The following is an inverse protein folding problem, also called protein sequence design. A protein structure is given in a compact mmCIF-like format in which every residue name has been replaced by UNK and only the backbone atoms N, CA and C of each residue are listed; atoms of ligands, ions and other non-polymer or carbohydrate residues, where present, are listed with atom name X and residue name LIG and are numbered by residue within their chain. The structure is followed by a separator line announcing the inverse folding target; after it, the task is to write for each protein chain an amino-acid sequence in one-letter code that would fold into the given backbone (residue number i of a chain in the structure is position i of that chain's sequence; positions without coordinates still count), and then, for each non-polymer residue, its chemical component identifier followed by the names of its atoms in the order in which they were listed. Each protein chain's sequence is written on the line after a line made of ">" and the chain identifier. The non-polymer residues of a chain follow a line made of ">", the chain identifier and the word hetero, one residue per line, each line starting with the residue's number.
data_IF_964525461915
#
_entry.id   IF_964525461915
#
_cell.length_a   1.000
_cell.length_b   1.000
_cell.length_c   1.000
_cell.angle_alpha   90.00
_cell.angle_beta   90.00
_cell.angle_gamma   90.00
#
_symmetry.space_group_name_H-M   'P 1'
#
loop_
_entity.id
_entity.type
_entity.pdbx_description
1 polymer ?
#
# COMPACT_ATOMS: atom_id res chain seq x y z
N UNK A 1 -2.55 -4.03 -21.07
CA UNK A 1 -1.93 -3.40 -19.26
C UNK A 1 -1.94 -5.06 -18.95
N UNK A 2 -0.25 -5.01 -18.60
CA UNK A 2 0.58 -6.11 -18.53
C UNK A 2 -0.04 -6.91 -18.00
N UNK A 3 -0.29 -8.88 -18.03
CA UNK A 3 -0.14 -9.94 -16.70
C UNK A 3 0.74 -9.21 -15.82
N UNK A 4 1.78 -8.61 -16.20
CA UNK A 4 3.23 -8.47 -15.21
C UNK A 4 2.82 -7.95 -13.68
N UNK A 5 2.27 -6.32 -14.14
CA UNK A 5 1.26 -5.54 -12.84
C UNK A 5 0.48 -6.09 -12.49
N UNK A 6 -0.50 -6.62 -12.53
CA UNK A 6 -1.38 -8.04 -12.58
C UNK A 6 -0.10 -8.51 -11.34
N UNK A 7 0.42 -9.26 -11.69
CA UNK A 7 0.94 -10.28 -10.82
C UNK A 7 2.15 -9.90 -9.75
N UNK A 8 2.73 -8.35 -10.22
CA UNK A 8 3.36 -7.40 -9.28
C UNK A 8 2.96 -7.00 -8.09
N UNK A 9 1.03 -6.59 -8.43
CA UNK A 9 0.88 -5.55 -7.50
C UNK A 9 -0.49 -6.64 -6.75
N UNK A 10 -0.98 -7.15 -7.37
CA UNK A 10 -2.56 -7.97 -6.96
C UNK A 10 -1.95 -9.63 -6.80
N UNK A 11 -1.02 -10.43 -6.67
CA UNK A 11 -0.58 -11.08 -6.25
C UNK A 11 0.98 -11.29 -5.52
N UNK A 12 0.60 -11.71 -4.68
CA UNK A 12 1.83 -11.76 -4.03
C UNK A 12 2.92 -12.77 -4.48
N UNK A 13 3.34 -12.42 -5.94
CA UNK A 13 4.61 -13.27 -6.37
C UNK A 13 5.34 -12.54 -6.60
N UNK A 14 6.15 -12.85 -5.78
CA UNK A 14 7.37 -11.96 -5.49
C UNK A 14 8.68 -12.54 -6.77
N UNK A 15 8.56 -13.52 -7.61
CA UNK A 15 8.93 -13.65 -8.54
C UNK A 15 9.02 -12.93 -10.14
N UNK A 16 7.56 -11.91 -9.89
CA UNK A 16 7.49 -11.34 -10.76
C UNK A 16 8.30 -10.24 -11.33
N UNK A 17 8.89 -9.56 -9.79
CA UNK A 17 9.87 -8.56 -9.96
C UNK A 17 11.46 -8.54 -10.20
N UNK A 18 11.95 -7.61 -11.09
CA UNK A 18 13.21 -7.67 -11.30
C UNK A 18 14.05 -7.51 -10.13
N UNK A 19 13.96 -7.00 -9.16
CA UNK A 19 14.45 -6.80 -7.68
C UNK A 19 13.67 -7.49 -6.65
N UNK A 20 13.36 -8.42 -6.00
CA UNK A 20 12.98 -9.42 -5.11
C UNK A 20 12.74 -8.24 -4.08
N UNK A 21 14.10 -7.45 -3.27
CA UNK A 21 14.34 -7.03 -2.24
C UNK A 21 13.32 -5.73 -2.24
N UNK A 22 13.09 -4.73 -3.62
CA UNK A 22 12.31 -3.63 -3.83
C UNK A 22 11.15 -3.60 -2.80
N UNK A 23 10.47 -4.47 -2.99
CA UNK A 23 8.92 -4.65 -2.56
C UNK A 23 9.20 -4.98 -1.07
N UNK A 24 10.21 -5.98 -0.66
CA UNK A 24 10.01 -6.28 0.64
C UNK A 24 10.51 -5.20 1.43
N UNK A 25 11.56 -4.51 0.65
CA UNK A 25 11.87 -3.24 1.48
C UNK A 25 10.67 -2.00 1.44
N UNK A 26 10.26 -1.89 0.83
CA UNK A 26 9.53 -0.39 0.36
C UNK A 26 7.65 -1.32 1.06
N UNK A 27 7.57 -2.54 1.37
CA UNK A 27 6.58 -2.72 2.14
C UNK A 27 6.62 -1.68 3.49
N UNK A 28 7.20 -2.27 4.43
CA UNK A 28 7.19 -1.47 5.92
C UNK A 28 6.76 0.24 5.88
N UNK A 29 7.49 0.85 4.85
CA UNK A 29 7.66 2.14 4.68
C UNK A 29 6.49 2.81 3.87
N UNK A 30 5.70 2.20 2.94
CA UNK A 30 4.60 2.18 2.42
C UNK A 30 3.19 2.08 3.79
N UNK A 31 3.73 0.82 4.14
CA UNK A 31 2.65 0.55 5.40
C UNK A 31 2.54 1.31 6.69
N UNK A 32 3.65 2.19 7.35
CA UNK A 32 3.87 3.31 7.77
C UNK A 32 3.63 4.61 7.33
N UNK A 33 3.44 5.13 6.03
CA UNK A 33 3.38 6.65 5.69
C UNK A 33 1.50 6.23 5.69
N UNK A 34 1.05 4.99 4.69
CA UNK A 34 -0.45 4.92 5.09
C UNK A 34 -1.12 5.07 6.39
N UNK A 35 -0.73 4.41 7.83
CA UNK A 35 -1.13 4.70 8.61
C UNK A 35 -1.28 6.11 9.39
N UNK A 36 0.17 6.43 9.36
CA UNK A 36 0.95 8.26 9.25
C UNK A 36 -0.36 9.33 9.14
N UNK A 37 -0.54 9.03 7.61
CA UNK A 37 -1.60 9.32 6.85
C UNK A 37 -2.82 9.38 7.11
N UNK A 38 -3.33 7.82 7.54
CA UNK A 38 -4.93 7.57 8.02
C UNK A 38 -4.77 8.06 9.37
N UNK A 39 -3.72 8.22 10.43
CA UNK A 39 -3.78 8.73 11.97
C UNK A 39 -4.12 10.65 11.52
N UNK A 40 -3.29 11.29 10.89
CA UNK A 40 -3.24 12.51 10.67
C UNK A 40 -5.19 12.93 10.39
N UNK A 41 -5.71 12.13 9.33
CA UNK A 41 -6.40 12.53 8.08
C UNK A 41 -7.73 11.80 9.07
N UNK A 42 -7.70 10.98 10.30
CA UNK A 42 -9.28 10.31 10.63
C UNK A 42 -9.99 11.05 11.24
N UNK A 43 -9.53 12.01 12.40
CA UNK A 43 -10.27 13.22 12.93
C UNK A 43 -11.12 13.89 11.41
N UNK A 44 -11.10 13.92 10.44
CA UNK A 44 -11.88 14.41 8.94
C UNK A 44 -13.33 13.18 8.98
N UNK A 45 -13.00 12.07 9.06
CA UNK A 45 -13.59 11.15 8.35
C UNK A 45 -14.53 9.99 9.07
N UNK A 46 -13.85 9.87 10.77
CA UNK A 46 -14.57 9.68 11.60
C UNK A 46 -14.70 9.86 12.97
N UNK A 47 -15.65 9.56 13.85
CA UNK A 47 -15.59 10.11 15.34
C UNK A 47 -15.43 8.84 16.11
N UNK A 48 -16.36 7.54 15.55
CA UNK A 48 -15.95 6.34 16.16
C UNK A 48 -15.02 5.67 16.21
N UNK A 49 -14.46 4.51 17.37
CA UNK A 49 -13.84 3.81 17.59
C UNK A 49 -13.10 2.88 15.89
N UNK A 50 -14.79 2.57 15.54
CA UNK A 50 -14.27 1.54 14.51
C UNK A 50 -14.46 2.08 13.23
N UNK A 51 -15.03 3.38 13.25
CA UNK A 51 -15.19 4.24 12.22
C UNK A 51 -13.43 4.73 11.60
N UNK A 52 -12.64 4.65 13.10
CA UNK A 52 -11.20 5.20 12.87
C UNK A 52 -10.29 4.30 12.58
N UNK A 53 -10.28 3.15 12.74
CA UNK A 53 -10.10 1.94 12.64
C UNK A 53 -10.04 1.62 11.10
N UNK A 54 -11.31 1.72 10.36
CA UNK A 54 -11.81 1.50 9.22
C UNK A 54 -10.88 2.61 7.97
N UNK A 55 -10.73 3.38 8.57
CA UNK A 55 -10.17 4.68 8.13
C UNK A 55 -9.06 4.76 7.77
N UNK A 56 -8.12 4.42 8.69
CA UNK A 56 -6.97 3.77 8.95
C UNK A 56 -6.23 2.43 8.02
N UNK A 57 -7.33 2.01 8.43
CA UNK A 57 -7.05 0.39 7.10
C UNK A 57 -7.21 1.09 5.80
N UNK A 58 -7.97 1.36 5.41
CA UNK A 58 -8.61 2.22 4.08
C UNK A 58 -7.00 3.19 3.79
N UNK A 59 -6.64 3.85 4.28
CA UNK A 59 -5.41 4.74 3.59
C UNK A 59 -4.03 3.84 4.03
N UNK A 60 -4.15 2.32 4.88
CA UNK A 60 -3.05 1.42 4.47
C UNK A 60 -3.10 1.08 3.26
N UNK A 61 -3.82 0.36 2.50
CA UNK A 61 -4.49 -0.07 1.62
C UNK A 61 -4.03 0.67 0.27
N UNK A 62 -4.78 1.80 0.76
CA UNK A 62 -4.34 2.68 -0.59
C UNK A 62 -2.82 3.19 -1.21
N UNK A 63 -2.22 3.42 0.23
CA UNK A 63 -0.99 3.80 -0.31
C UNK A 63 -0.19 2.55 -0.46
N UNK A 64 -0.45 1.18 -0.08
CA UNK A 64 0.51 0.28 -0.65
C UNK A 64 0.42 -0.10 -1.81
N UNK A 65 -1.55 0.31 -2.62
CA UNK A 65 -1.29 -0.07 -3.87
C UNK A 65 -0.78 0.69 -5.00
N UNK A 66 -1.11 2.09 -4.55
CA UNK A 66 -0.72 3.19 -5.18
C UNK A 66 1.33 2.67 -5.15
N UNK A 67 2.05 3.27 -4.25
CA UNK A 67 3.50 3.10 -4.00
C UNK A 67 3.59 1.35 -4.94
N UNK A 68 2.79 -0.05 -4.69
CA UNK A 68 3.48 -0.84 -5.60
C UNK A 68 2.75 -0.83 -7.04
N UNK A 69 2.17 0.02 -7.03
CA UNK A 69 1.72 0.70 -8.75
C UNK A 69 3.30 1.34 -9.04
N UNK A 70 3.55 1.98 -8.52
CA UNK A 70 4.55 2.90 -9.09
C UNK A 70 6.04 2.60 -8.57
N UNK A 71 6.42 1.43 -8.04
CA UNK A 71 7.38 0.73 -8.15
C UNK A 71 7.04 -0.26 -9.26
N UNK A 72 6.03 -0.88 -9.74
CA UNK A 72 6.06 -1.95 -10.54
C UNK A 72 6.34 -0.98 -12.05
N UNK A 73 5.83 0.26 -12.16
CA UNK A 73 6.25 0.59 -13.57
C UNK A 73 7.71 1.27 -13.62
N UNK A 74 8.32 1.31 -12.16
CA UNK A 74 9.98 1.38 -12.45
C UNK A 74 10.71 0.38 -12.05
N UNK A 75 10.08 -0.83 -12.33
CA UNK A 75 10.85 -2.43 -11.99
C UNK A 75 10.89 -2.87 -13.34
#
# INVERSE_FOLDING_TARGET
>A
MNNSLKSKVFTTNWDAWNNKWVPIVATPFLAAIGVVIGFILNVHFASSELGQVLVMGLFLVVTMMAGYTLLALID
#
